data_IF_418994355523
#
_entry.id   IF_418994355523
#
_cell.length_a   1.000
_cell.length_b   1.000
_cell.length_c   1.000
_cell.angle_alpha   90.00
_cell.angle_beta   90.00
_cell.angle_gamma   90.00
#
_symmetry.space_group_name_H-M   'P 1'
#
loop_
_entity.id
_entity.type
_entity.pdbx_description
1 polymer ?
#
# COMPACT_ATOMS: atom_id res chain seq x y z
N UNK A 1 -16.84 8.84 -26.52
CA UNK A 1 -15.72 8.80 -26.94
C UNK A 1 -15.23 8.10 -25.64
N UNK A 2 -13.96 6.95 -26.29
CA UNK A 2 -13.36 6.55 -25.12
C UNK A 2 -12.47 7.22 -24.41
N UNK A 3 -12.14 6.78 -22.75
CA UNK A 3 -10.97 7.37 -22.12
C UNK A 3 -10.09 6.01 -21.47
N UNK A 4 -9.13 6.54 -21.31
CA UNK A 4 -8.23 5.45 -20.10
C UNK A 4 -7.70 6.25 -19.00
N UNK A 5 -7.98 6.28 -18.27
CA UNK A 5 -7.26 6.64 -16.57
C UNK A 5 -6.61 5.90 -16.21
N UNK A 6 -5.08 6.82 -16.06
CA UNK A 6 -3.54 5.85 -15.78
C UNK A 6 -2.99 6.77 -14.56
N UNK A 7 -1.54 7.17 -14.18
CA UNK A 7 -0.93 7.42 -13.15
C UNK A 7 -1.83 7.44 -12.10
N UNK A 8 -2.08 8.83 -11.26
CA UNK A 8 -2.35 8.93 -10.60
C UNK A 8 -4.08 8.78 -9.97
N UNK A 9 -4.82 9.47 -11.37
CA UNK A 9 -6.26 9.45 -11.40
C UNK A 9 -6.33 7.99 -11.20
N UNK A 10 -5.76 6.76 -11.85
CA UNK A 10 -5.93 5.37 -12.10
C UNK A 10 -5.38 4.90 -10.38
N UNK A 11 -4.43 5.57 -9.70
CA UNK A 11 -4.01 5.13 -8.22
C UNK A 11 -5.18 5.35 -7.77
N UNK A 12 -6.17 6.27 -7.09
CA UNK A 12 -6.68 7.48 -6.65
C UNK A 12 -7.85 6.31 -6.41
N UNK A 13 -8.93 5.90 -7.74
CA UNK A 13 -9.73 5.19 -8.01
C UNK A 13 -9.42 3.99 -7.91
N UNK A 14 -8.25 3.26 -8.00
CA UNK A 14 -8.46 2.10 -7.73
C UNK A 14 -8.61 1.97 -5.73
N UNK A 15 -7.43 3.24 -5.30
CA UNK A 15 -7.89 3.02 -3.53
C UNK A 15 -9.01 3.14 -3.19
N UNK A 16 -9.38 3.95 -4.16
CA UNK A 16 -11.19 4.33 -3.65
C UNK A 16 -12.41 3.14 -3.46
N UNK A 17 -12.04 2.68 -4.46
CA UNK A 17 -12.94 0.93 -5.27
C UNK A 17 -12.73 0.16 -3.95
N UNK A 18 -13.75 -0.41 -3.67
CA UNK A 18 -14.40 -1.44 -2.36
C UNK A 18 -13.95 -2.75 -3.19
N UNK A 19 -14.22 -2.71 -4.57
CA UNK A 19 -14.40 -4.19 -5.18
C UNK A 19 -13.28 -3.96 -6.17
N UNK A 20 -12.47 -5.18 -6.66
CA UNK A 20 -11.38 -5.07 -7.75
C UNK A 20 -12.34 -4.91 -9.00
N UNK A 21 -11.57 -3.95 -9.99
CA UNK A 21 -12.16 -3.92 -11.25
C UNK A 21 -12.33 -5.35 -11.79
N UNK A 22 -13.08 -6.09 -12.46
CA UNK A 22 -13.24 -7.39 -12.90
C UNK A 22 -12.66 -7.18 -14.29
N UNK A 23 -12.39 -7.61 -14.97
CA UNK A 23 -11.85 -8.53 -16.39
C UNK A 23 -12.75 -9.43 -16.93
N UNK A 24 -14.00 -10.27 -16.30
CA UNK A 24 -14.54 -11.09 -16.34
C UNK A 24 -15.73 -10.35 -17.02
N UNK A 25 -16.69 -9.07 -16.49
CA UNK A 25 -17.59 -8.07 -17.54
C UNK A 25 -17.34 -8.17 -18.47
N UNK A 26 -16.18 -8.87 -19.26
CA UNK A 26 -16.28 -9.04 -20.64
C UNK A 26 -16.87 -10.13 -21.32
N UNK A 27 -17.45 -11.20 -20.59
CA UNK A 27 -17.71 -12.17 -20.32
C UNK A 27 -19.23 -12.34 -21.23
N UNK A 28 -19.86 -11.09 -20.99
CA UNK A 28 -21.31 -11.24 -21.42
C UNK A 28 -21.57 -10.38 -22.98
N UNK A 29 -20.61 -10.63 -23.82
CA UNK A 29 -20.59 -10.39 -25.33
C UNK A 29 -20.98 -9.37 -25.84
N UNK A 30 -20.77 -8.35 -25.32
CA UNK A 30 -20.80 -7.14 -25.81
C UNK A 30 -19.63 -6.12 -25.32
N UNK A 31 -18.91 -7.01 -24.36
CA UNK A 31 -17.66 -5.37 -23.99
C UNK A 31 -16.26 -5.61 -24.96
N UNK A 32 -16.09 -3.96 -25.51
CA UNK A 32 -15.08 -3.91 -25.57
C UNK A 32 -13.50 -3.94 -25.70
N UNK A 33 -12.99 -4.84 -26.53
CA UNK A 33 -11.63 -4.58 -26.40
C UNK A 33 -11.35 -3.97 -25.91
N UNK A 34 -10.47 -4.07 -24.04
CA UNK A 34 -9.56 -2.56 -23.84
C UNK A 34 -8.59 -2.24 -24.97
N UNK A 35 -8.66 -1.07 -25.31
CA UNK A 35 -7.70 -0.44 -26.06
C UNK A 35 -7.37 0.92 -25.57
N UNK A 36 -5.87 1.47 -25.67
CA UNK A 36 -5.43 2.91 -25.73
C UNK A 36 -5.96 3.82 -26.54
N UNK A 37 -6.84 4.85 -26.08
CA UNK A 37 -7.43 5.59 -26.88
C UNK A 37 -6.07 6.35 -28.09
N UNK A 38 -6.99 6.58 -29.34
CA UNK A 38 -5.83 7.18 -30.48
C UNK A 38 -5.67 8.79 -29.75
N UNK A 39 -7.13 9.34 -29.25
CA UNK A 39 -6.73 10.91 -28.97
C UNK A 39 -7.68 10.84 -27.56
N UNK A 40 -7.17 12.21 -27.69
CA UNK A 40 -7.36 13.11 -26.18
C UNK A 40 -9.19 13.14 -26.54
N UNK A 41 -9.80 12.83 -25.41
CA UNK A 41 -11.32 13.33 -25.58
C UNK A 41 -11.61 14.65 -25.70
N UNK A 42 -12.85 15.17 -26.15
CA UNK A 42 -13.56 16.75 -26.39
C UNK A 42 -13.35 17.67 -24.90
N UNK A 43 -13.41 19.17 -25.30
CA UNK A 43 -13.16 19.56 -23.78
C UNK A 43 -14.69 19.20 -23.21
N UNK A 44 -16.14 18.83 -23.39
CA UNK A 44 -16.61 18.98 -22.83
C UNK A 44 -16.42 17.38 -21.71
N UNK A 45 -16.46 16.49 -22.80
CA UNK A 45 -15.45 15.21 -21.62
C UNK A 45 -14.55 15.19 -20.93
N UNK A 46 -13.40 16.31 -21.15
CA UNK A 46 -12.51 16.65 -20.37
C UNK A 46 -12.94 17.03 -19.31
N UNK A 47 -14.19 18.41 -19.06
CA UNK A 47 -14.51 19.15 -17.99
C UNK A 47 -15.21 17.89 -16.92
N UNK A 48 -16.28 16.92 -17.49
CA UNK A 48 -16.91 16.23 -16.82
C UNK A 48 -15.79 15.25 -16.04
N UNK A 49 -14.55 14.61 -16.40
CA UNK A 49 -13.86 13.93 -16.41
C UNK A 49 -13.00 14.70 -14.57
N UNK A 50 -12.73 15.75 -15.26
CA UNK A 50 -12.00 16.43 -13.93
C UNK A 50 -12.72 16.76 -13.10
N UNK A 51 -14.35 17.01 -12.79
CA UNK A 51 -15.64 17.15 -12.26
C UNK A 51 -15.66 15.52 -10.94
N UNK A 52 -15.40 14.43 -12.16
CA UNK A 52 -15.68 13.45 -11.72
C UNK A 52 -14.59 12.50 -11.22
N UNK A 53 -12.96 12.69 -11.26
CA UNK A 53 -12.11 12.17 -11.21
C UNK A 53 -10.98 13.00 -10.30
N UNK A 54 -10.96 14.34 -10.84
CA UNK A 54 -10.24 15.53 -10.11
C UNK A 54 -10.20 15.91 -8.27
N UNK A 55 -11.61 15.26 -7.66
CA UNK A 55 -11.79 15.49 -6.28
C UNK A 55 -11.50 13.92 -5.52
N UNK A 56 -10.92 13.13 -6.44
CA UNK A 56 -10.19 11.68 -5.74
C UNK A 56 -9.65 11.67 -4.07
N UNK A 57 -9.99 11.19 -3.27
CA UNK A 57 -8.91 11.51 -2.18
C UNK A 57 -7.43 10.86 -2.09
N UNK A 58 -6.60 11.43 -1.90
CA UNK A 58 -5.57 11.71 -1.18
C UNK A 58 -5.26 10.12 -0.70
N UNK A 59 -4.56 9.10 -0.81
CA UNK A 59 -4.34 8.58 -0.04
C UNK A 59 -3.68 9.09 1.80
N UNK A 60 -4.36 9.41 2.80
CA UNK A 60 -4.09 9.50 3.82
C UNK A 60 -2.38 9.32 4.49
N UNK A 61 -1.62 10.07 4.55
CA UNK A 61 -0.12 9.84 5.00
C UNK A 61 0.78 8.91 4.36
N UNK A 62 -0.06 8.79 3.13
CA UNK A 62 1.33 8.79 2.07
C UNK A 62 0.90 9.76 0.92
N UNK A 63 2.30 10.79 1.38
CA UNK A 63 3.00 12.02 0.47
C UNK A 63 3.30 11.21 -0.96
N UNK A 64 2.27 10.98 -1.93
CA UNK A 64 2.36 10.98 -3.10
C UNK A 64 3.06 12.45 -3.69
N UNK A 65 3.68 12.51 -4.66
CA UNK A 65 4.48 13.41 -5.08
C UNK A 65 2.96 14.49 -5.63
N UNK A 66 3.25 16.09 -5.26
CA UNK A 66 2.17 17.04 -5.60
C UNK A 66 1.98 16.67 -7.39
N UNK A 67 1.12 15.90 -7.82
CA UNK A 67 0.77 16.79 -9.12
C UNK A 67 0.06 17.80 -9.04
N UNK A 68 -0.30 18.87 -10.02
CA UNK A 68 -1.03 20.25 -9.60
C UNK A 68 -2.41 19.60 -9.79
N UNK A 69 -2.90 19.78 -8.56
CA UNK A 69 -4.46 19.72 -8.12
C UNK A 69 -5.04 19.99 -9.47
N UNK A 70 -6.23 19.15 -9.45
CA UNK A 70 -7.14 19.73 -10.36
C UNK A 70 -7.32 18.63 -11.67
N UNK A 71 -6.14 18.10 -12.61
CA UNK A 71 -5.87 17.47 -13.48
C UNK A 71 -5.92 16.36 -13.67
N UNK A 72 -6.84 15.77 -14.71
CA UNK A 72 -7.36 13.94 -14.44
C UNK A 72 -5.89 13.25 -15.31
N UNK A 73 -5.21 12.48 -15.19
CA UNK A 73 -3.82 11.89 -15.97
C UNK A 73 -4.64 10.68 -16.96
N UNK A 74 -4.85 10.91 -17.84
CA UNK A 74 -4.94 10.59 -19.21
C UNK A 74 -4.03 9.61 -20.04
N UNK A 75 -4.34 8.30 -20.17
CA UNK A 75 -3.34 7.41 -21.26
C UNK A 75 -4.24 7.66 -22.80
N UNK A 76 -3.37 7.89 -23.64
CA UNK A 76 -3.23 8.38 -25.10
C UNK A 76 -2.22 7.24 -26.09
N UNK A 77 -2.76 7.09 -27.12
CA UNK A 77 -1.62 6.38 -28.23
C UNK A 77 -1.45 7.21 -29.16
N UNK A 78 -1.86 8.51 -29.41
CA UNK A 78 -1.16 9.66 -30.37
C UNK A 78 -0.17 10.57 -30.05
N UNK A 79 0.95 10.57 -30.61
CA UNK A 79 2.27 11.39 -30.23
C UNK A 79 1.82 13.40 -30.77
N UNK A 80 1.27 12.90 -31.48
CA UNK A 80 0.68 14.46 -31.64
C UNK A 80 -0.33 15.17 -30.57
N UNK A 81 -0.60 14.53 -29.88
CA UNK A 81 -1.79 14.97 -28.81
C UNK A 81 -1.35 15.51 -28.10
N UNK A 82 -0.30 16.47 -27.67
CA UNK A 82 0.83 16.51 -26.72
C UNK A 82 0.65 18.56 -26.26
N UNK A 83 -0.47 18.72 -26.84
CA UNK A 83 -0.95 20.35 -26.32
C UNK A 83 -1.20 19.89 -24.84
N UNK A 84 -0.73 20.99 -23.96
CA UNK A 84 -1.72 21.64 -22.69
C UNK A 84 -2.56 21.34 -22.63
N UNK A 85 -3.40 20.83 -21.98
CA UNK A 85 -5.05 20.31 -21.69
C UNK A 85 -5.02 21.49 -19.91
N UNK A 86 -6.15 22.32 -20.04
CA UNK A 86 -6.28 22.62 -18.84
C UNK A 86 -6.84 21.78 -17.33
N UNK A 87 -7.96 20.50 -18.20
CA UNK A 87 -8.35 19.76 -16.90
C UNK A 87 -7.72 18.13 -16.94
N UNK A 88 -6.74 18.03 -18.00
CA UNK A 88 -6.19 16.38 -18.01
C UNK A 88 -5.06 16.98 -18.19
N UNK A 89 -4.17 15.59 -17.96
CA UNK A 89 -2.46 15.38 -18.22
C UNK A 89 -2.33 14.27 -19.19
N UNK A 90 -2.21 14.55 -20.27
CA UNK A 90 -1.77 13.62 -21.26
C UNK A 90 -0.45 12.69 -20.99
N UNK A 91 -0.50 11.23 -21.33
CA UNK A 91 0.39 10.58 -21.43
C UNK A 91 0.66 9.79 -22.57
N UNK A 92 1.44 9.74 -23.40
CA UNK A 92 1.35 8.72 -24.45
C UNK A 92 2.07 7.67 -24.27
N UNK A 93 1.37 6.58 -24.83
CA UNK A 93 1.78 5.17 -24.63
C UNK A 93 1.72 4.67 -26.31
N UNK A 94 3.48 4.74 -26.75
CA UNK A 94 3.77 4.48 -27.96
C UNK A 94 4.29 3.10 -27.62
N UNK A 95 3.60 2.23 -26.63
CA UNK A 95 4.16 0.82 -26.81
C UNK A 95 2.93 0.00 -27.03
N UNK A 96 3.17 -1.61 -27.52
CA UNK A 96 1.92 -1.81 -27.36
C UNK A 96 1.32 -2.73 -26.03
N UNK A 97 0.29 -2.14 -25.51
CA UNK A 97 -0.41 -2.50 -23.91
C UNK A 97 -0.86 -3.96 -24.16
N UNK A 98 -0.69 -4.91 -23.23
CA UNK A 98 -1.64 -6.19 -23.35
C UNK A 98 -3.15 -5.74 -23.05
N UNK A 99 -3.90 -6.12 -23.62
CA UNK A 99 -4.99 -6.03 -23.15
C UNK A 99 -5.72 -6.07 -21.68
N UNK A 100 -4.68 -6.56 -20.82
CA UNK A 100 -4.79 -7.45 -19.47
C UNK A 100 -4.47 -6.31 -18.69
N UNK A 101 -4.10 -5.32 -19.16
CA UNK A 101 -3.11 -4.32 -18.31
C UNK A 101 -4.37 -3.03 -18.84
N UNK A 102 -5.60 -3.11 -19.04
CA UNK A 102 -6.62 -2.13 -19.34
C UNK A 102 -7.81 -2.95 -18.79
N UNK A 103 -8.72 -2.08 -17.52
CA UNK A 103 -9.77 -2.63 -17.24
C UNK A 103 -11.25 -1.53 -17.16
N UNK A 104 -12.36 -2.16 -17.74
CA UNK A 104 -13.32 -1.63 -17.81
C UNK A 104 -13.46 -0.92 -16.49
N UNK A 105 -14.21 0.85 -16.74
CA UNK A 105 -14.52 1.41 -15.88
C UNK A 105 -16.34 1.03 -15.81
N UNK A 106 -17.10 0.26 -15.30
CA UNK A 106 -18.69 0.40 -15.44
C UNK A 106 -18.99 0.23 -16.79
N UNK A 107 -20.38 -0.52 -16.45
CA UNK A 107 -20.86 -1.02 -18.03
C UNK A 107 -21.25 0.46 -18.96
N UNK A 108 -21.73 1.58 -17.90
CA UNK A 108 -22.29 2.64 -18.63
C UNK A 108 -21.24 3.91 -18.99
N UNK A 109 -20.11 3.81 -18.37
CA UNK A 109 -18.97 4.68 -18.59
C UNK A 109 -18.22 4.11 -19.59
N UNK A 110 -18.32 4.74 -21.02
CA UNK A 110 -16.98 4.01 -21.93
C UNK A 110 -15.54 4.29 -21.79
N UNK A 111 -14.88 4.42 -20.51
CA UNK A 111 -13.95 4.39 -20.12
C UNK A 111 -12.99 3.30 -19.81
N UNK A 112 -11.62 3.25 -19.78
CA UNK A 112 -11.07 2.04 -19.30
C UNK A 112 -10.07 3.03 -18.09
N UNK A 113 -9.53 1.64 -17.63
CA UNK A 113 -9.05 2.17 -15.85
C UNK A 113 -7.28 1.63 -16.32
N UNK A 114 -5.98 1.95 -16.16
CA UNK A 114 -4.92 0.43 -16.58
C UNK A 114 -4.89 0.05 -14.55
N UNK A 115 -4.90 -1.20 -15.28
CA UNK A 115 -4.47 -2.71 -14.38
C UNK A 115 -3.51 -1.49 -13.25
N UNK A 116 -3.78 -2.72 -11.76
CA UNK A 116 -2.68 -2.54 -10.79
C UNK A 116 -1.26 -2.30 -10.93
N UNK A 117 -0.87 -3.53 -11.32
CA UNK A 117 0.73 -3.90 -12.18
C UNK A 117 1.19 -2.30 -12.76
N UNK A 118 -0.11 -2.02 -13.90
CA UNK A 118 0.59 -1.22 -15.03
C UNK A 118 0.43 0.41 -14.19
N UNK A 119 -0.22 0.59 -13.23
CA UNK A 119 -0.54 1.59 -12.80
C UNK A 119 0.56 1.96 -11.41
N UNK A 120 1.14 1.05 -11.15
CA UNK A 120 2.48 0.75 -10.11
C UNK A 120 3.54 1.16 -11.33
N UNK A 121 3.73 0.61 -12.76
CA UNK A 121 4.88 0.83 -13.09
C UNK A 121 4.59 2.51 -13.47
N UNK A 122 3.77 2.74 -13.65
CA UNK A 122 3.49 4.36 -14.57
C UNK A 122 3.78 5.40 -13.62
N UNK A 123 3.47 4.95 -11.98
CA UNK A 123 3.36 5.80 -10.93
C UNK A 123 4.93 5.96 -10.34
N UNK A 124 5.66 4.70 -10.31
CA UNK A 124 7.01 4.79 -10.08
C UNK A 124 8.12 5.57 -11.17
N UNK A 125 7.45 5.73 -12.32
CA UNK A 125 8.44 6.90 -13.06
C UNK A 125 7.93 8.14 -12.51
N UNK A 126 6.97 8.69 -11.37
CA UNK A 126 7.28 9.87 -10.97
C UNK A 126 7.85 9.93 -9.27
N UNK A 127 7.41 9.08 -8.44
CA UNK A 127 7.15 8.46 -7.64
C UNK A 127 8.93 8.77 -7.00
N UNK A 128 9.37 9.25 -5.81
CA UNK A 128 10.66 8.55 -5.32
C UNK A 128 10.58 7.27 -4.79
N UNK A 129 11.73 6.59 -4.13
CA UNK A 129 12.40 5.35 -3.81
C UNK A 129 11.21 4.90 -2.87
N UNK A 130 10.69 5.71 -1.76
CA UNK A 130 9.39 5.12 -0.40
C UNK A 130 8.22 5.42 -0.87
N UNK A 131 8.24 6.28 -1.77
CA UNK A 131 6.77 6.85 -2.46
C UNK A 131 5.97 5.70 -3.57
N UNK A 132 7.31 4.74 -4.10
CA UNK A 132 6.64 3.91 -5.06
C UNK A 132 7.02 2.32 -3.97
N UNK A 133 7.40 2.52 -2.94
CA UNK A 133 7.28 1.16 -2.00
C UNK A 133 5.81 1.78 -1.54
N UNK A 134 5.40 2.66 -0.74
CA UNK A 134 4.10 2.90 0.12
C UNK A 134 3.05 2.62 -1.22
N UNK A 135 3.39 3.38 -2.32
CA UNK A 135 1.88 3.12 -3.49
C UNK A 135 1.50 1.35 -3.78
N UNK A 136 2.78 0.77 -3.92
CA UNK A 136 2.81 -0.69 -4.11
C UNK A 136 2.31 -1.65 -2.80
N UNK A 137 2.53 -0.94 -1.75
CA UNK A 137 2.20 -1.64 -0.37
C UNK A 137 0.13 -1.30 -0.07
N UNK A 138 0.00 0.27 -0.94
CA UNK A 138 -1.40 0.45 -0.70
C UNK A 138 -1.82 -0.70 -1.87
N UNK A 139 -1.73 -0.80 -3.36
CA UNK A 139 -2.26 -1.39 -4.09
C UNK A 139 -2.14 -2.94 -3.55
N UNK A 140 -1.36 -3.61 -2.85
CA UNK A 140 -1.37 -5.07 -2.21
C UNK A 140 -2.01 -5.37 -0.95
N UNK A 141 -2.88 -3.85 -0.60
CA UNK A 141 -3.47 -4.44 1.03
C UNK A 141 -4.80 -4.42 0.99
N UNK A 142 -5.37 -5.03 1.54
CA UNK A 142 -6.86 -5.05 1.80
C UNK A 142 -7.91 -4.33 2.11
N UNK A 143 -7.48 -2.63 2.24
CA UNK A 143 -8.26 -1.62 2.64
C UNK A 143 -8.79 -1.05 1.49
N UNK A 144 -9.68 -0.27 1.13
CA UNK A 144 -9.85 1.15 0.40
C UNK A 144 -10.12 2.14 0.89
N UNK A 145 -10.22 3.03 0.73
CA UNK A 145 -10.63 4.81 1.22
C UNK A 145 -11.71 5.33 0.75
N UNK A 146 -12.51 5.70 1.88
CA UNK A 146 -13.89 6.11 1.90
C UNK A 146 -13.93 7.30 1.17
N UNK A 147 -15.02 7.69 0.10
CA UNK A 147 -15.44 8.64 -0.39
C UNK A 147 -16.36 10.02 0.05
N UNK A 148 -16.65 9.30 1.70
CA UNK A 148 -17.49 10.33 1.84
C UNK A 148 -17.12 11.55 2.79
N UNK A 149 -15.74 11.73 2.36
CA UNK A 149 -14.90 13.32 2.61
C UNK A 149 -14.83 13.53 4.42
N UNK A 150 -14.69 12.31 4.80
CA UNK A 150 -14.43 12.07 6.21
C UNK A 150 -12.77 11.21 6.41
N UNK A 151 -12.68 10.90 5.59
CA UNK A 151 -10.85 10.24 5.05
C UNK A 151 -10.88 9.00 5.31
N UNK A 152 -12.05 8.03 6.04
CA UNK A 152 -12.44 6.92 6.28
C UNK A 152 -11.21 5.59 5.73
N UNK A 153 -11.13 4.83 6.52
CA UNK A 153 -10.53 3.46 5.62
C UNK A 153 -11.21 2.23 5.91
N UNK A 154 -12.15 1.70 5.37
CA UNK A 154 -12.43 0.22 5.10
C UNK A 154 -11.65 -0.66 4.29
N UNK A 155 -12.32 -2.07 4.67
CA UNK A 155 -11.91 -3.10 4.19
C UNK A 155 -12.51 -3.46 3.13
N UNK A 156 -11.74 -4.23 1.94
CA UNK A 156 -12.23 -5.37 0.43
C UNK A 156 -12.40 -6.33 1.26
N UNK A 157 -13.59 -6.60 0.66
CA UNK A 157 -14.00 -8.06 0.85
C UNK A 157 -13.63 -9.50 0.51
N UNK A 158 -13.46 -8.80 -0.83
CA UNK A 158 -12.53 -9.63 -2.18
C UNK A 158 -10.81 -10.10 -2.24
N UNK A 159 -10.22 -9.44 -0.92
CA UNK A 159 -8.79 -9.46 -0.64
C UNK A 159 -8.07 -7.78 -1.86
N UNK A 160 -7.28 -7.84 -2.10
CA UNK A 160 -6.58 -6.69 -2.09
C UNK A 160 -6.36 -6.82 -3.93
N UNK A 161 -6.55 -5.80 -4.49
CA UNK A 161 -6.24 -5.58 -5.95
C UNK A 161 -4.81 -6.19 -6.45
N UNK A 162 -4.19 -6.80 -5.98
CA UNK A 162 -3.16 -7.52 -6.46
C UNK A 162 -2.33 -7.47 -5.43
N UNK A 163 -0.62 -8.59 -6.04
CA UNK A 163 0.19 -8.70 -4.73
C UNK A 163 1.56 -8.53 -5.48
N UNK A 164 2.31 -8.87 -4.68
CA UNK A 164 3.84 -8.60 -5.12
C UNK A 164 4.40 -9.50 -6.17
N UNK A 165 3.64 -11.00 -6.66
CA UNK A 165 4.52 -11.66 -7.46
C UNK A 165 3.45 -11.31 -8.92
N UNK A 166 2.43 -10.82 -8.48
CA UNK A 166 1.82 -10.42 -9.44
C UNK A 166 2.63 -9.15 -10.04
N UNK A 167 2.70 -8.05 -9.68
CA UNK A 167 3.42 -7.02 -9.99
C UNK A 167 4.84 -7.28 -10.27
N UNK A 168 5.37 -8.28 -9.50
CA UNK A 168 6.85 -8.71 -9.92
C UNK A 168 6.95 -9.21 -11.81
N UNK A 169 6.16 -10.34 -11.83
CA UNK A 169 5.54 -10.97 -12.86
C UNK A 169 5.26 -9.54 -14.14
N UNK A 170 4.35 -9.12 -13.92
CA UNK A 170 4.13 -8.04 -15.09
C UNK A 170 5.43 -7.33 -15.10
N UNK A 171 6.03 -6.34 -14.57
CA UNK A 171 7.17 -5.77 -14.39
C UNK A 171 8.26 -6.75 -15.65
N UNK A 172 8.14 -8.26 -15.10
CA UNK A 172 9.23 -8.71 -15.63
C UNK A 172 8.93 -8.52 -17.50
N UNK A 173 7.73 -9.01 -17.54
CA UNK A 173 7.16 -8.64 -19.17
C UNK A 173 7.40 -7.44 -19.58
N UNK A 174 7.82 -6.39 -19.06
CA UNK A 174 7.83 -5.23 -19.54
C UNK A 174 9.12 -4.93 -19.92
N UNK A 175 9.45 -4.19 -21.01
CA UNK A 175 11.23 -3.52 -21.87
C UNK A 175 11.20 -3.03 -20.92
N UNK A 176 12.62 -1.94 -21.85
CA UNK A 176 12.78 -0.64 -21.35
C UNK A 176 11.72 0.45 -21.12
N UNK A 177 11.00 0.42 -20.14
CA UNK A 177 9.95 1.79 -19.89
C UNK A 177 10.27 2.50 -18.83
N UNK A 178 9.78 3.53 -18.83
CA UNK A 178 9.91 4.51 -17.61
C UNK A 178 9.48 3.94 -16.39
N UNK A 179 10.43 3.72 -15.32
CA UNK A 179 9.79 3.79 -13.80
C UNK A 179 10.39 2.35 -14.19
N UNK A 180 10.76 1.24 -14.81
CA UNK A 180 10.91 -0.07 -14.96
C UNK A 180 12.04 -0.35 -13.47
N UNK A 181 13.09 0.14 -13.76
CA UNK A 181 13.79 0.21 -12.62
C UNK A 181 13.75 0.44 -11.48
N UNK A 182 13.06 1.65 -10.85
CA UNK A 182 12.57 1.80 -9.85
C UNK A 182 11.23 1.22 -9.16
N UNK A 183 10.39 0.71 -10.16
CA UNK A 183 9.56 -0.34 -9.47
C UNK A 183 10.55 -1.87 -9.09
N UNK A 184 11.33 -2.27 -10.44
CA UNK A 184 11.87 -3.47 -10.01
C UNK A 184 12.36 -3.94 -8.44
N UNK A 185 13.10 -2.45 -8.55
CA UNK A 185 13.99 -2.96 -7.01
C UNK A 185 12.93 -2.54 -5.52
N UNK A 186 12.30 -1.67 -5.80
CA UNK A 186 10.91 -1.17 -4.92
C UNK A 186 9.77 -2.43 -4.33
N UNK A 187 9.72 -3.43 -5.68
CA UNK A 187 8.67 -4.30 -5.38
C UNK A 187 9.05 -5.05 -4.20
N UNK A 188 10.58 -5.28 -4.12
CA UNK A 188 11.26 -6.18 -3.15
C UNK A 188 10.96 -6.20 -1.38
N UNK A 189 10.20 -4.37 -1.52
CA UNK A 189 10.35 -3.52 0.14
C UNK A 189 8.59 -4.28 0.56
N UNK A 190 7.72 -4.26 -1.07
CA UNK A 190 6.44 -3.93 -0.49
C UNK A 190 5.81 -4.93 0.50
N UNK A 191 4.98 -4.53 1.76
CA UNK A 191 4.37 -5.46 2.32
C UNK A 191 2.89 -5.57 2.22
N UNK A 192 2.21 -6.67 1.93
CA UNK A 192 0.93 -7.07 1.73
C UNK A 192 0.15 -7.28 2.70
N UNK A 193 -1.06 -7.23 2.66
CA UNK A 193 -2.46 -7.48 3.34
C UNK A 193 -2.78 -6.78 4.76
N UNK A 194 -2.07 -5.50 4.36
CA UNK A 194 -2.71 -4.38 5.58
C UNK A 194 -3.68 -4.24 5.43
N UNK A 195 -4.32 -4.00 6.14
CA UNK A 195 -5.81 -3.34 6.77
C UNK A 195 -6.22 -2.10 6.44
N UNK A 196 -4.92 -1.55 7.04
CA UNK A 196 -4.76 0.13 7.38
C UNK A 196 -3.74 0.68 6.73
N UNK A 197 -3.72 1.73 6.33
CA UNK A 197 -1.93 2.75 5.99
C UNK A 197 -0.84 2.75 7.31
N UNK A 198 -1.62 2.59 8.15
CA UNK A 198 -1.31 2.95 9.60
C UNK A 198 -0.05 1.51 9.93
N UNK A 199 -0.65 0.09 9.65
CA UNK A 199 -0.05 -0.88 9.37
C UNK A 199 0.78 -0.96 8.72
N UNK A 200 0.69 -0.85 7.33
CA UNK A 200 1.59 -0.51 6.44
C UNK A 200 2.92 -0.17 6.81
N UNK A 201 2.38 1.44 7.03
CA UNK A 201 3.94 2.44 7.56
C UNK A 201 4.66 1.70 9.15
N UNK A 202 3.86 0.99 10.26
CA UNK A 202 4.49 0.19 10.97
C UNK A 202 5.71 -0.61 10.47
N UNK A 203 4.82 -1.66 9.64
CA UNK A 203 5.46 -2.78 8.76
C UNK A 203 6.93 -2.54 8.39
N UNK A 204 6.66 -1.43 7.86
CA UNK A 204 8.15 -0.55 6.86
C UNK A 204 8.90 0.21 7.20
N UNK A 205 8.43 0.51 8.48
CA UNK A 205 9.58 1.74 9.30
C UNK A 205 10.39 0.23 10.16
N UNK A 206 9.55 -0.61 10.76
CA UNK A 206 10.53 -1.49 11.46
C UNK A 206 11.41 -2.68 10.79
N UNK A 207 10.80 -3.11 9.45
CA UNK A 207 11.52 -4.48 8.78
C UNK A 207 12.17 -3.37 7.77
N UNK A 208 12.23 -2.62 7.05
CA UNK A 208 12.80 -2.13 5.81
C UNK A 208 14.40 -2.00 6.35
N UNK A 209 15.45 -1.78 5.76
CA UNK A 209 16.61 -2.00 5.71
C UNK A 209 17.74 -0.49 6.49
N UNK A 210 18.08 -0.72 6.85
CA UNK A 210 19.30 0.52 7.50
C UNK A 210 18.99 1.70 6.56
N UNK A 211 19.92 1.43 5.55
CA UNK A 211 20.07 2.46 4.28
C UNK A 211 18.91 3.29 3.91
N UNK A 212 18.02 2.37 3.84
CA UNK A 212 16.47 3.30 3.82
C UNK A 212 15.69 3.75 4.74
N UNK A 213 16.43 3.75 5.86
CA UNK A 213 15.72 4.67 6.99
C UNK A 213 14.96 3.57 8.15
N UNK A 214 14.82 2.27 7.98
CA UNK A 214 14.03 1.32 9.08
C UNK A 214 14.98 0.72 9.73
N UNK A 215 14.38 -0.01 10.82
CA UNK A 215 14.97 -0.89 11.78
C UNK A 215 15.04 -1.80 11.37
N UNK A 216 15.30 -2.43 10.25
CA UNK A 216 15.66 -3.58 9.83
C UNK A 216 15.50 -5.41 10.94
N UNK A 217 14.37 -5.07 11.56
CA UNK A 217 14.09 -5.83 12.41
C UNK A 217 14.11 -7.53 11.97
N UNK A 218 13.88 -7.94 10.60
CA UNK A 218 13.37 -8.97 9.90
C UNK A 218 12.35 -8.95 8.73
N UNK A 219 11.84 -9.66 8.38
CA UNK A 219 10.57 -10.24 7.47
C UNK A 219 9.69 -9.81 8.29
N UNK A 220 8.65 -9.58 7.68
CA UNK A 220 6.92 -8.63 8.17
C UNK A 220 6.31 -10.04 7.49
N UNK A 221 5.03 -10.13 8.23
CA UNK A 221 3.95 -10.53 7.52
C UNK A 221 3.20 -10.32 8.02
N UNK A 222 1.70 -9.42 7.63
CA UNK A 222 0.88 -8.96 8.01
C UNK A 222 -0.44 -9.80 7.86
N UNK A 223 -1.27 -9.38 8.93
CA UNK A 223 -2.87 -9.78 9.10
C UNK A 223 -2.33 -11.45 9.03
N UNK A 224 -1.45 -12.21 9.28
CA UNK A 224 -1.42 -13.59 9.12
C UNK A 224 -1.91 -14.27 9.81
N UNK A 225 -3.17 -15.56 10.06
CA UNK A 225 -3.59 -16.07 10.58
C UNK A 225 -2.68 -16.97 11.55
N UNK A 226 -2.74 -17.19 12.63
CA UNK A 226 -2.00 -18.09 13.62
C UNK A 226 -2.92 -19.11 14.27
N UNK A 227 -2.84 -20.04 14.26
CA UNK A 227 -3.53 -21.02 15.26
C UNK A 227 -2.63 -21.40 16.65
N UNK A 228 -3.44 -21.84 17.76
CA UNK A 228 -3.40 -21.30 18.74
C UNK A 228 -3.71 -22.46 19.60
N UNK A 229 -3.65 -22.45 20.69
CA UNK A 229 -4.22 -23.39 21.67
C UNK A 229 -4.46 -22.48 23.11
N UNK A 230 -6.03 -22.76 23.22
CA UNK A 230 -6.10 -21.57 24.30
C UNK A 230 -5.83 -22.40 25.70
N UNK A 231 -5.91 -21.47 26.82
CA UNK A 231 -5.49 -22.31 28.22
C UNK A 231 -7.02 -23.31 29.00
N UNK A 232 -7.72 -23.52 27.50
CA UNK A 232 -8.70 -24.81 27.73
C UNK A 232 -8.28 -25.78 27.18
N UNK A 233 -7.53 -26.15 26.33
CA UNK A 233 -6.65 -26.96 25.14
C UNK A 233 -7.63 -26.70 23.96
N UNK A 234 -8.52 -25.57 23.77
CA UNK A 234 -9.39 -25.44 22.35
C UNK A 234 -8.68 -25.31 21.53
N UNK A 235 -8.57 -25.34 20.17
CA UNK A 235 -7.57 -24.50 19.20
C UNK A 235 -8.65 -23.61 18.35
N UNK A 236 -7.99 -22.36 18.66
CA UNK A 236 -8.47 -20.81 18.32
C UNK A 236 -7.49 -20.67 17.21
N UNK A 237 -8.14 -19.49 16.37
CA UNK A 237 -7.16 -18.53 15.67
C UNK A 237 -7.13 -16.66 15.76
N UNK A 238 -5.82 -16.63 15.91
CA UNK A 238 -5.86 -15.52 16.06
C UNK A 238 -5.13 -14.83 14.90
N UNK A 239 -5.39 -13.23 14.65
CA UNK A 239 -5.16 -12.41 13.72
C UNK A 239 -3.86 -11.43 14.27
N UNK A 240 -2.60 -11.62 14.33
CA UNK A 240 -1.90 -10.46 14.94
C UNK A 240 -1.90 -9.35 13.49
N UNK A 241 -1.92 -8.15 14.14
CA UNK A 241 -1.26 -6.96 12.73
C UNK A 241 -0.07 -7.29 12.01
N UNK A 242 0.83 -7.65 12.93
CA UNK A 242 2.65 -7.70 12.09
C UNK A 242 2.60 -9.43 13.40
N UNK A 243 2.88 -10.04 12.17
CA UNK A 243 4.30 -11.04 12.68
C UNK A 243 5.67 -10.96 12.10
N UNK A 244 6.75 -10.49 12.83
CA UNK A 244 7.58 -10.30 12.90
C UNK A 244 8.58 -11.41 13.01
N UNK A 245 9.60 -11.90 11.65
CA UNK A 245 10.48 -12.87 12.02
C UNK A 245 11.68 -12.37 12.07
N UNK A 246 12.71 -12.11 13.33
CA UNK A 246 13.77 -11.71 13.41
C UNK A 246 14.94 -12.88 13.57
N UNK A 247 16.23 -11.77 12.79
CA UNK A 247 17.00 -13.25 12.70
C UNK A 247 18.32 -12.22 13.09
N UNK A 248 19.21 -12.38 13.88
CA UNK A 248 20.71 -12.05 14.24
C UNK A 248 21.62 -12.51 13.46
N UNK A 249 22.86 -11.85 13.51
CA UNK A 249 24.13 -13.15 12.83
C UNK A 249 24.48 -13.90 13.18
N UNK A 250 24.05 -14.81 14.79
CA UNK A 250 24.42 -16.05 15.11
C UNK A 250 23.12 -16.76 14.58
N UNK A 251 22.72 -16.50 13.42
CA UNK A 251 21.81 -17.16 13.12
C UNK A 251 20.24 -17.40 14.09
N UNK A 252 20.07 -16.74 15.48
CA UNK A 252 19.08 -17.09 16.33
C UNK A 252 18.28 -16.36 15.47
N UNK A 253 17.02 -17.46 15.92
CA UNK A 253 15.43 -16.91 15.04
C UNK A 253 14.51 -16.64 16.01
N UNK A 254 13.77 -15.41 16.47
CA UNK A 254 12.51 -15.32 16.62
C UNK A 254 11.54 -15.01 16.33
N UNK A 255 10.50 -15.00 16.63
CA UNK A 255 9.22 -14.23 16.28
C UNK A 255 8.39 -13.16 17.39
N UNK A 256 8.14 -12.21 16.82
CA UNK A 256 7.14 -11.42 17.92
C UNK A 256 5.95 -10.73 17.06
N UNK A 257 4.69 -10.57 17.72
CA UNK A 257 3.66 -10.30 17.66
C UNK A 257 3.38 -8.93 17.46
N UNK A 258 2.71 -8.19 16.71
CA UNK A 258 2.40 -6.60 17.41
C UNK A 258 0.52 -6.96 16.72
N UNK A 259 -0.28 -5.84 17.63
CA UNK A 259 -1.18 -5.32 17.25
C UNK A 259 -1.27 -3.70 17.31
N UNK A 260 -1.52 -2.94 15.92
CA UNK A 260 -1.73 -1.40 16.04
C UNK A 260 -3.31 -1.18 16.61
N UNK A 261 -3.07 -0.50 17.72
CA UNK A 261 -4.82 0.33 18.34
C UNK A 261 -4.60 1.67 17.88
N UNK A 262 -5.37 2.09 16.85
CA UNK A 262 -5.77 3.54 16.84
C UNK A 262 -6.14 4.52 17.96
N UNK A 263 -6.60 3.71 18.55
CA UNK A 263 -7.58 4.60 19.90
C UNK A 263 -7.33 3.77 21.48
N UNK A 264 -6.28 4.66 22.28
CA UNK A 264 -5.96 4.28 23.16
C UNK A 264 -6.89 5.65 23.96
N UNK A 265 -8.31 5.24 23.93
CA UNK A 265 -8.95 6.63 24.26
C UNK A 265 -10.27 6.29 24.94
N UNK A 266 -10.19 5.84 25.84
CA UNK A 266 -11.05 5.35 27.29
C UNK A 266 -12.54 4.30 26.53
N UNK A 267 -12.14 2.47 26.40
CA UNK A 267 -12.90 2.36 26.29
C UNK A 267 -13.35 1.92 27.41
N UNK A 268 -15.03 1.61 27.28
CA UNK A 268 -15.60 0.72 28.73
C UNK A 268 -14.68 -0.32 29.08
N UNK A 269 -14.50 -1.05 30.10
CA UNK A 269 -14.40 -1.74 31.10
C UNK A 269 -14.20 -3.01 30.35
N UNK A 270 -15.06 -3.67 29.35
CA UNK A 270 -15.32 -4.51 28.69
C UNK A 270 -14.58 -5.00 27.30
N UNK A 271 -14.37 -3.57 26.75
CA UNK A 271 -13.38 -3.53 25.63
C UNK A 271 -11.98 -4.04 26.19
N UNK A 272 -11.47 -3.50 27.67
CA UNK A 272 -10.45 -3.60 27.78
C UNK A 272 -10.08 -5.01 28.69
N UNK A 273 -11.22 -5.70 29.36
CA UNK A 273 -10.93 -7.07 29.57
C UNK A 273 -11.19 -8.29 28.10
N UNK A 274 -11.82 -8.19 26.72
CA UNK A 274 -10.94 -9.00 25.93
C UNK A 274 -9.81 -8.45 25.39
N UNK A 275 -9.59 -7.17 25.42
CA UNK A 275 -8.09 -7.19 24.96
C UNK A 275 -7.00 -7.58 25.93
N UNK A 276 -7.49 -7.77 27.19
CA UNK A 276 -6.61 -8.53 27.95
C UNK A 276 -6.27 -10.26 27.88
N UNK A 277 -7.51 -10.39 27.54
CA UNK A 277 -7.80 -11.91 27.68
C UNK A 277 -7.12 -12.30 25.73
N UNK A 278 -6.87 -11.93 24.78
CA UNK A 278 -6.50 -11.85 23.67
C UNK A 278 -5.19 -11.79 23.55
N UNK A 279 -4.50 -10.57 24.72
CA UNK A 279 -2.92 -10.52 24.61
C UNK A 279 -2.63 -12.08 25.82
N UNK A 280 -3.07 -12.00 26.82
CA UNK A 280 -2.87 -13.54 27.23
C UNK A 280 -3.02 -14.55 26.73
N UNK A 281 -3.54 -14.97 25.68
CA UNK A 281 -3.78 -15.88 24.89
C UNK A 281 -2.65 -15.79 23.54
N UNK A 282 -2.50 -14.71 23.03
CA UNK A 282 -1.00 -14.60 21.96
C UNK A 282 -0.20 -14.87 22.99
N UNK A 283 0.35 -14.32 24.67
CA UNK A 283 1.25 -14.17 24.71
C UNK A 283 1.57 -16.06 25.14
N UNK A 284 0.47 -16.46 26.00
CA UNK A 284 0.72 -17.77 26.25
C UNK A 284 0.58 -18.97 25.31
N UNK A 285 0.37 -18.94 24.14
CA UNK A 285 -0.40 -19.63 23.12
C UNK A 285 0.52 -19.71 21.80
N UNK A 286 1.07 -18.59 21.67
CA UNK A 286 2.29 -18.34 21.09
C UNK A 286 3.29 -18.76 21.17
N UNK A 287 3.92 -18.82 21.87
CA UNK A 287 5.12 -19.06 22.82
C UNK A 287 6.22 -17.62 22.25
N UNK A 288 5.43 -16.31 21.95
CA UNK A 288 6.76 -15.54 21.76
C UNK A 288 5.77 -14.00 21.96
N UNK A 289 6.67 -13.14 21.80
CA UNK A 289 6.67 -11.80 22.47
C UNK A 289 5.19 -10.82 21.83
N UNK A 290 4.31 -10.81 22.40
CA UNK A 290 2.98 -9.57 21.75
C UNK A 290 3.56 -7.86 21.88
N UNK A 291 3.23 -7.37 21.39
CA UNK A 291 3.27 -5.66 21.80
C UNK A 291 1.96 -5.45 21.18
N UNK A 292 0.96 -4.35 22.11
CA UNK A 292 0.86 -2.98 21.68
C UNK A 292 1.37 -1.98 21.00
N UNK A 293 0.86 -1.76 20.07
CA UNK A 293 1.52 -0.32 19.41
C UNK A 293 0.25 0.39 19.10
N UNK A 294 0.16 1.51 20.05
CA UNK A 294 -0.96 2.82 19.87
C UNK A 294 -0.18 3.72 19.15
N UNK A 295 -1.54 4.55 18.55
CA UNK A 295 -1.69 5.68 17.66
C UNK A 295 -0.35 7.10 17.90
N UNK A 296 -0.63 6.60 19.35
CA UNK A 296 0.20 8.19 20.47
C UNK A 296 1.90 7.72 20.40
N UNK A 297 1.82 6.45 20.33
CA UNK A 297 3.52 5.72 20.15
C UNK A 297 3.59 6.15 19.05
N UNK A 298 3.02 6.07 17.57
CA UNK A 298 3.57 6.40 16.25
C UNK A 298 3.94 8.23 16.28
N UNK A 299 3.59 8.67 17.16
CA UNK A 299 3.39 10.12 17.39
C UNK A 299 5.06 10.88 17.46
N UNK A 300 5.68 9.91 17.96
CA UNK A 300 7.03 10.40 18.82
C UNK A 300 8.10 9.06 18.16
N UNK A 301 8.84 9.25 17.62
CA UNK A 301 10.27 9.11 17.44
C UNK A 301 10.73 8.04 18.55
N UNK A 302 11.17 8.80 19.72
CA UNK A 302 11.57 7.94 21.03
C UNK A 302 10.84 6.77 21.36
N UNK A 303 9.54 6.87 21.12
CA UNK A 303 9.09 5.83 21.75
C UNK A 303 8.68 4.78 20.59
N UNK A 304 9.09 4.66 19.54
CA UNK A 304 8.92 4.10 18.65
C UNK A 304 10.42 3.29 18.27
N UNK A 305 11.89 4.71 18.80
CA UNK A 305 12.45 3.28 19.15
C UNK A 305 13.12 2.68 20.50
N UNK A 306 12.50 3.23 21.49
CA UNK A 306 11.91 2.12 22.56
C UNK A 306 10.98 1.00 22.49
N UNK A 307 10.21 0.76 21.59
CA UNK A 307 9.48 -0.32 20.98
C UNK A 307 10.93 -1.33 20.61
N UNK A 308 11.22 -0.71 19.90
CA UNK A 308 12.60 -1.58 19.04
C UNK A 308 13.35 -2.44 19.94
N UNK A 309 13.62 -1.05 20.61
CA UNK A 309 14.53 -1.96 21.70
C UNK A 309 13.91 -2.85 22.80
N UNK A 310 12.43 -2.87 23.17
CA UNK A 310 11.99 -3.77 24.00
C UNK A 310 11.76 -5.12 23.12
N UNK A 311 11.79 -5.16 21.95
CA UNK A 311 11.40 -6.37 21.07
C UNK A 311 12.97 -7.05 21.27
N UNK A 312 14.08 -6.30 21.05
CA UNK A 312 15.13 -6.91 20.82
C UNK A 312 15.62 -7.44 22.19
N UNK A 313 15.26 -6.70 23.09
CA UNK A 313 15.46 -7.46 24.55
C UNK A 313 14.78 -8.60 24.70
N UNK A 314 13.24 -8.51 24.52
CA UNK A 314 12.62 -9.58 24.88
C UNK A 314 12.81 -10.84 23.92
N UNK A 315 13.22 -10.36 23.06
CA UNK A 315 13.63 -11.94 21.43
C UNK A 315 14.94 -12.18 21.75
N UNK A 316 16.50 -11.31 22.41
CA UNK A 316 17.67 -11.67 22.79
C UNK A 316 17.95 -11.53 21.53
N UNK A 317 17.55 -10.65 20.28
CA UNK A 317 18.06 -10.85 18.77
C UNK A 317 19.11 -9.40 18.82
N UNK A 318 20.29 -9.62 18.59
CA UNK A 318 21.14 -8.64 18.87
C UNK A 318 21.07 -7.65 17.05
N UNK A 319 21.56 -6.53 17.86
CA UNK A 319 20.83 -5.36 15.92
C UNK A 319 22.45 -5.92 15.62
N UNK A 320 21.77 -5.72 13.94
CA UNK A 320 23.12 -5.73 13.20
C UNK A 320 24.17 -4.78 13.21
N UNK A 321 25.44 -4.95 13.57
CA UNK A 321 26.02 -3.73 13.53
C UNK A 321 25.87 -3.31 12.33
N UNK A 322 26.21 -1.86 12.07
CA UNK A 322 26.29 -0.76 10.97
C UNK A 322 26.82 -0.01 10.61
N UNK A 323 27.44 0.36 9.84
CA UNK A 323 28.28 1.26 9.18
C UNK A 323 27.95 2.61 9.01
N UNK A 324 26.22 2.82 9.03
CA UNK A 324 25.56 3.63 8.13
C UNK A 324 25.81 5.41 9.68
N UNK A 325 26.88 6.44 9.29
CA UNK A 325 27.21 6.90 10.21
C UNK A 325 25.92 8.08 10.46
N UNK A 326 25.11 8.28 9.75
CA UNK A 326 23.66 9.40 9.54
C UNK A 326 22.64 8.73 10.05
N UNK A 327 22.61 7.10 10.24
CA UNK A 327 21.13 6.12 10.84
C UNK A 327 20.30 6.66 11.16
N UNK A 328 20.30 7.53 12.01
CA UNK A 328 19.35 8.12 13.56
C UNK A 328 18.70 8.96 12.64
N UNK A 329 19.10 9.72 11.44
CA UNK A 329 18.83 11.19 10.85
C UNK A 329 17.79 10.25 9.54
N UNK A 330 18.21 9.26 9.03
CA UNK A 330 17.55 8.36 7.41
C UNK A 330 15.94 7.98 8.86
N UNK A 331 16.52 7.66 9.97
CA UNK A 331 15.27 6.58 10.29
C UNK A 331 14.15 8.13 11.04
N UNK A 332 14.77 9.45 11.53
CA UNK A 332 13.97 10.04 11.74
C UNK A 332 13.10 10.77 10.41
N UNK A 333 14.11 10.53 9.60
CA UNK A 333 13.44 11.29 8.10
C UNK A 333 12.23 10.10 7.53
N UNK A 334 12.61 8.72 7.25
CA UNK A 334 11.43 7.96 7.10
C UNK A 334 10.45 8.33 8.21
N UNK A 335 10.72 8.17 9.57
CA UNK A 335 9.55 8.10 10.46
C UNK A 335 8.60 9.84 9.92
N UNK A 336 9.15 10.82 9.94
CA UNK A 336 8.70 11.79 9.63
C UNK A 336 7.94 11.77 8.57
N UNK A 337 7.97 10.75 7.50
CA UNK A 337 7.78 10.64 6.26
C UNK A 337 6.06 9.81 6.48
N UNK A 338 6.53 9.10 7.42
CA UNK A 338 5.22 7.48 7.38
C UNK A 338 4.50 7.89 8.40
N UNK A 339 4.96 8.98 9.23
CA UNK A 339 3.85 9.36 10.72
C UNK A 339 3.36 10.44 10.51
N UNK A 340 4.08 11.45 10.39
CA UNK A 340 4.27 12.79 10.78
C UNK A 340 3.82 14.21 8.96
N UNK A 341 3.78 13.22 8.04
CA UNK A 341 3.47 13.73 6.65
C UNK A 341 1.49 13.73 6.15
N UNK A 342 1.15 15.11 6.30
CA UNK A 342 -0.43 15.63 7.03
C UNK A 342 -0.17 15.77 5.19
#
# INVERSE_FOLDING_TARGET
MDYCLSYFSAFNLLMSSSRPFDSSSAANGMARVPVVPESAPGISTERELAVYYGGLPEIQGVRLHQEPKGKVDLLINDVNSTFAKEHVALHICNSKVLPSSLLPIGADLKGFITSPEFTYLQIASKLDFIGTILAGSALCSDYFLNQDGHGGVSQRQNGPLTNRAAITKFLSTQGRKRGIIPAKRAVKHIVEKARSPREASLALFLCLPYNLGGFNLGTVELNRPIELENRYGEKITRIPDLTIQLKDKRKKQATVLLDYDPAVTHAGGQRVMRDLDRENELVTGAQCPHFSVSGEMLKSFSSVQGLVRQIRESTGIVARDTTISDLEERQRALWMRLFKAR
#
